data_IF_258151061871
#
_entry.id   IF_258151061871
#
_cell.length_a   1.000
_cell.length_b   1.000
_cell.length_c   1.000
_cell.angle_alpha   90.00
_cell.angle_beta   90.00
_cell.angle_gamma   90.00
#
_symmetry.space_group_name_H-M   'P 1'
#
loop_
_entity.id
_entity.type
_entity.pdbx_description
1 polymer ?
#
# COMPACT_ATOMS: atom_id res chain seq x y z
N UNK A 1 -40.35 16.11 -13.85
CA UNK A 1 -41.56 15.99 -14.49
C UNK A 1 -41.57 14.53 -14.87
N UNK A 2 -42.50 13.65 -14.12
CA UNK A 2 -42.61 12.49 -14.99
C UNK A 2 -44.68 12.28 -14.79
N UNK A 3 -45.26 12.18 -15.92
CA UNK A 3 -45.98 11.50 -15.74
C UNK A 3 -46.76 10.01 -16.86
N UNK A 4 -47.18 9.62 -16.25
CA UNK A 4 -48.74 9.11 -15.98
C UNK A 4 -49.00 8.87 -17.44
N UNK A 5 -49.81 8.11 -17.91
CA UNK A 5 -50.83 6.44 -17.22
C UNK A 5 -50.60 5.45 -17.61
N UNK A 6 -51.18 4.50 -17.23
CA UNK A 6 -51.69 3.38 -16.71
C UNK A 6 -53.08 3.17 -17.02
N UNK A 7 -52.88 1.67 -16.61
CA UNK A 7 -54.47 0.66 -17.09
C UNK A 7 -54.89 0.58 -18.00
N UNK A 8 -55.65 -0.29 -18.47
CA UNK A 8 -56.02 -2.03 -17.99
C UNK A 8 -56.61 -2.54 -19.08
N UNK A 9 -56.93 -4.05 -19.13
CA UNK A 9 -57.25 -4.79 -18.39
C UNK A 9 -57.59 -6.46 -19.12
N UNK A 10 -57.70 -7.67 -18.51
CA UNK A 10 -57.94 -9.16 -18.89
C UNK A 10 -59.50 -8.96 -19.31
N UNK A 11 -60.31 -9.73 -19.87
CA UNK A 11 -59.95 -11.27 -19.86
C UNK A 11 -60.24 -12.24 -21.06
N UNK A 12 -60.17 -13.57 -20.22
CA UNK A 12 -60.59 -14.41 -21.66
C UNK A 12 -62.05 -15.08 -22.57
N UNK A 13 -62.16 -15.25 -23.58
CA UNK A 13 -62.55 -16.40 -23.60
C UNK A 13 -62.36 -17.50 -24.95
N UNK A 14 -62.92 -18.38 -24.73
CA UNK A 14 -62.96 -19.95 -26.20
C UNK A 14 -63.91 -19.80 -26.73
N UNK A 15 -63.20 -20.34 -28.33
CA UNK A 15 -63.98 -21.57 -28.85
C UNK A 15 -63.31 -21.74 -29.59
N UNK A 16 -63.17 -23.30 -29.57
CA UNK A 16 -62.95 -24.01 -31.08
C UNK A 16 -63.71 -24.17 -32.62
N UNK A 17 -63.00 -24.15 -33.33
CA UNK A 17 -63.99 -25.36 -34.66
C UNK A 17 -62.67 -25.72 -35.57
N UNK A 18 -62.91 -26.47 -36.37
CA UNK A 18 -62.31 -27.88 -36.90
C UNK A 18 -61.94 -27.50 -38.19
N UNK A 19 -60.50 -27.89 -38.62
CA UNK A 19 -60.22 -28.52 -39.94
C UNK A 19 -60.21 -27.94 -41.57
N UNK A 20 -59.12 -28.33 -42.41
CA UNK A 20 -59.00 -28.52 -43.36
C UNK A 20 -57.67 -28.72 -43.49
N UNK A 21 -57.91 -29.93 -44.76
CA UNK A 21 -56.47 -31.19 -45.24
C UNK A 21 -56.30 -30.39 -46.32
N UNK A 22 -54.63 -30.42 -46.75
CA UNK A 22 -53.84 -30.17 -47.57
C UNK A 22 -52.63 -31.10 -47.61
N UNK A 23 -52.18 -31.82 -48.47
CA UNK A 23 -51.55 -32.86 -48.70
C UNK A 23 -50.37 -32.26 -49.54
N UNK A 24 -48.89 -32.27 -49.41
CA UNK A 24 -47.70 -32.60 -49.79
C UNK A 24 -46.58 -31.91 -49.51
N UNK A 25 -45.16 -32.52 -49.27
CA UNK A 25 -44.06 -32.34 -48.56
C UNK A 25 -43.13 -33.87 -48.62
N UNK A 26 -43.93 -34.69 -48.10
CA UNK A 26 -42.61 -35.88 -47.18
C UNK A 26 -41.54 -36.57 -48.16
N UNK A 27 -40.70 -35.79 -48.74
CA UNK A 27 -40.02 -36.13 -49.42
C UNK A 27 -38.61 -35.79 -49.03
N UNK A 28 -38.67 -34.32 -48.78
CA UNK A 28 -37.62 -33.75 -47.90
C UNK A 28 -36.63 -34.41 -46.64
N UNK A 29 -37.37 -34.49 -45.49
CA UNK A 29 -37.19 -34.66 -44.35
C UNK A 29 -36.16 -36.37 -44.12
N UNK A 30 -35.89 -37.68 -44.87
CA UNK A 30 -35.32 -38.60 -45.02
C UNK A 30 -34.15 -38.41 -45.29
N UNK A 31 -33.72 -37.39 -46.14
CA UNK A 31 -32.33 -37.08 -47.25
C UNK A 31 -31.49 -36.23 -46.06
N UNK A 32 -32.42 -35.17 -45.23
CA UNK A 32 -32.41 -34.04 -44.23
C UNK A 32 -31.33 -34.83 -42.97
N UNK A 33 -32.56 -35.86 -42.94
CA UNK A 33 -32.03 -36.83 -41.42
C UNK A 33 -30.56 -37.80 -41.95
N UNK A 34 -30.85 -37.68 -43.30
CA UNK A 34 -29.18 -39.10 -43.37
C UNK A 34 -27.88 -38.00 -43.30
N UNK A 35 -28.17 -36.51 -43.95
CA UNK A 35 -27.12 -36.10 -44.00
C UNK A 35 -26.80 -35.53 -42.55
N UNK A 36 -28.02 -35.53 -41.66
CA UNK A 36 -27.74 -34.99 -40.25
C UNK A 36 -26.93 -36.11 -39.36
N UNK A 37 -27.37 -37.23 -40.01
CA UNK A 37 -26.75 -38.31 -38.84
C UNK A 37 -25.51 -38.62 -39.66
N UNK A 38 -24.74 -38.14 -40.80
CA UNK A 38 -24.14 -39.07 -41.31
C UNK A 38 -22.93 -37.35 -41.11
N UNK A 39 -23.27 -36.33 -40.83
CA UNK A 39 -22.97 -35.45 -40.30
C UNK A 39 -22.56 -35.62 -38.55
N UNK A 40 -23.34 -36.03 -37.87
CA UNK A 40 -23.03 -36.35 -36.06
C UNK A 40 -22.05 -37.38 -36.11
N UNK A 41 -21.29 -37.11 -35.61
CA UNK A 41 -20.59 -37.95 -34.41
C UNK A 41 -19.42 -38.62 -35.19
N UNK A 42 -18.70 -38.31 -35.92
CA UNK A 42 -16.76 -38.38 -36.86
C UNK A 42 -16.55 -38.33 -35.35
N UNK A 43 -15.77 -39.30 -34.64
CA UNK A 43 -15.81 -39.25 -33.11
C UNK A 43 -14.25 -37.66 -33.64
N UNK A 44 -14.27 -36.80 -32.38
CA UNK A 44 -13.19 -35.98 -32.51
C UNK A 44 -11.63 -36.17 -33.13
N UNK A 45 -11.08 -36.00 -34.03
CA UNK A 45 -9.49 -36.58 -34.38
C UNK A 45 -8.44 -36.87 -33.43
N UNK A 46 -8.10 -38.10 -32.86
CA UNK A 46 -7.40 -38.15 -31.90
C UNK A 46 -5.69 -37.41 -31.91
N UNK A 47 -5.67 -37.13 -33.15
CA UNK A 47 -4.29 -36.05 -33.29
C UNK A 47 -3.23 -36.56 -33.00
N UNK A 48 -2.99 -38.38 -33.07
CA UNK A 48 -2.13 -38.68 -32.06
C UNK A 48 -0.79 -38.25 -32.33
N UNK A 49 -0.43 -37.98 -33.99
CA UNK A 49 1.10 -37.23 -34.37
C UNK A 49 1.30 -35.79 -34.16
N UNK A 50 0.13 -35.26 -34.20
CA UNK A 50 0.40 -33.98 -33.41
C UNK A 50 1.38 -33.69 -31.87
N UNK A 51 0.36 -34.94 -31.33
CA UNK A 51 0.72 -34.89 -29.45
C UNK A 51 1.92 -35.64 -29.16
N UNK A 52 2.27 -36.23 -30.68
CA UNK A 52 3.97 -37.47 -30.36
C UNK A 52 4.73 -36.26 -31.18
N UNK A 53 4.99 -35.24 -32.39
CA UNK A 53 5.58 -34.11 -32.98
C UNK A 53 5.87 -33.29 -31.40
N UNK A 54 4.87 -32.87 -31.21
CA UNK A 54 4.82 -31.65 -29.72
C UNK A 54 5.44 -32.06 -28.55
N UNK A 55 5.48 -33.20 -28.64
CA UNK A 55 6.60 -33.95 -27.26
C UNK A 55 8.00 -34.31 -28.00
N UNK A 56 8.15 -34.57 -29.00
CA UNK A 56 9.78 -34.68 -29.64
C UNK A 56 10.29 -33.32 -29.95
N UNK A 57 9.22 -32.36 -30.23
CA UNK A 57 10.09 -30.63 -30.32
C UNK A 57 10.80 -30.47 -28.71
N UNK A 58 9.77 -30.81 -28.01
CA UNK A 58 10.37 -30.57 -26.43
C UNK A 58 11.48 -31.61 -26.28
N UNK A 59 11.48 -32.74 -26.67
CA UNK A 59 12.29 -33.60 -26.62
C UNK A 59 13.69 -33.02 -26.85
N UNK A 60 13.69 -32.28 -28.48
CA UNK A 60 14.78 -31.56 -29.22
C UNK A 60 15.27 -30.19 -28.48
N UNK A 61 13.90 -29.24 -27.51
CA UNK A 61 14.32 -28.53 -26.92
C UNK A 61 15.33 -28.70 -25.56
N UNK A 62 14.77 -29.75 -24.95
CA UNK A 62 15.50 -29.88 -23.80
C UNK A 62 16.84 -30.88 -24.03
N UNK A 63 17.37 -30.98 -25.36
CA UNK A 63 19.05 -31.64 -25.67
C UNK A 63 20.15 -30.79 -24.95
N UNK A 64 21.00 -31.64 -24.44
CA UNK A 64 22.39 -30.53 -23.61
C UNK A 64 22.84 -30.11 -25.20
N UNK A 65 23.56 -28.91 -24.44
CA UNK A 65 24.38 -28.24 -25.80
C UNK A 65 25.04 -29.21 -26.33
N UNK A 66 25.75 -29.90 -25.98
CA UNK A 66 26.79 -30.88 -26.62
C UNK A 66 25.96 -31.71 -28.02
N UNK A 67 24.59 -31.50 -27.88
CA UNK A 67 23.76 -32.77 -28.65
C UNK A 67 22.60 -31.61 -29.91
N UNK A 68 22.79 -30.55 -29.64
CA UNK A 68 21.95 -29.23 -30.30
C UNK A 68 22.72 -28.23 -30.13
N UNK A 69 22.84 -27.69 -31.01
CA UNK A 69 23.02 -25.70 -31.04
C UNK A 69 22.43 -24.62 -31.18
N UNK A 70 22.85 -23.63 -30.50
CA UNK A 70 21.83 -22.40 -30.32
C UNK A 70 20.82 -22.06 -31.07
N UNK A 71 20.84 -22.29 -32.35
CA UNK A 71 20.41 -21.95 -34.02
C UNK A 71 19.10 -22.70 -33.78
N UNK A 72 19.89 -24.45 -33.78
CA UNK A 72 18.72 -25.43 -34.34
C UNK A 72 17.64 -25.15 -33.03
N UNK A 73 18.02 -25.35 -31.72
CA UNK A 73 17.33 -24.62 -30.56
C UNK A 73 16.24 -24.17 -30.70
N UNK A 74 17.00 -22.78 -31.36
CA UNK A 74 15.86 -21.77 -31.37
C UNK A 74 14.86 -21.89 -32.70
N UNK A 75 15.35 -22.65 -34.02
CA UNK A 75 14.51 -23.11 -34.91
C UNK A 75 13.23 -24.24 -34.60
N UNK A 76 13.80 -25.17 -33.71
CA UNK A 76 12.80 -26.23 -32.75
C UNK A 76 11.92 -25.82 -31.96
N UNK A 77 12.68 -24.51 -31.32
CA UNK A 77 11.50 -23.91 -30.23
C UNK A 77 10.64 -22.87 -31.43
N UNK A 78 10.42 -22.33 -31.89
CA UNK A 78 10.04 -21.18 -32.69
C UNK A 78 8.28 -22.38 -33.49
N UNK A 79 8.86 -23.45 -34.55
CA UNK A 79 8.12 -24.90 -33.95
C UNK A 79 7.28 -25.30 -33.55
N UNK A 80 7.62 -25.38 -32.22
CA UNK A 80 7.11 -25.36 -31.22
C UNK A 80 6.34 -24.74 -30.45
N UNK A 81 6.74 -23.81 -30.56
CA UNK A 81 5.40 -22.24 -29.69
C UNK A 81 4.34 -22.15 -30.86
N UNK A 82 4.15 -22.55 -32.20
CA UNK A 82 3.28 -23.01 -33.19
C UNK A 82 2.78 -23.83 -32.72
N UNK A 83 2.71 -24.81 -32.71
CA UNK A 83 2.38 -25.43 -31.91
C UNK A 83 1.69 -25.77 -31.06
N UNK A 84 1.94 -25.08 -29.66
CA UNK A 84 1.48 -24.68 -28.62
C UNK A 84 0.30 -24.23 -28.78
N UNK A 85 0.26 -23.06 -29.66
CA UNK A 85 -0.92 -21.81 -29.53
C UNK A 85 -2.14 -22.80 -29.90
N UNK A 86 -2.15 -23.91 -30.53
CA UNK A 86 -3.28 -25.00 -31.01
C UNK A 86 -3.07 -26.20 -30.35
N UNK A 87 -2.61 -26.05 -28.83
CA UNK A 87 -2.58 -27.03 -28.26
C UNK A 87 -3.55 -26.97 -26.98
N UNK A 88 -3.62 -28.07 -26.39
CA UNK A 88 -4.89 -27.90 -25.14
C UNK A 88 -4.18 -27.92 -23.86
N UNK A 89 -4.25 -27.02 -22.60
CA UNK A 89 -3.83 -26.74 -21.34
C UNK A 89 -3.03 -27.44 -20.94
N UNK A 90 -3.04 -29.11 -20.70
CA UNK A 90 -2.40 -30.21 -20.27
C UNK A 90 -1.15 -30.46 -20.72
N UNK A 91 -1.01 -29.88 -22.12
CA UNK A 91 -0.12 -30.46 -23.29
C UNK A 91 0.85 -28.92 -22.85
N UNK A 92 0.41 -27.97 -22.95
CA UNK A 92 1.55 -26.42 -22.66
C UNK A 92 1.94 -26.70 -21.31
N UNK A 93 1.33 -26.71 -20.44
CA UNK A 93 1.86 -27.31 -18.77
C UNK A 93 2.44 -28.04 -18.63
N UNK A 94 2.62 -29.71 -19.61
CA UNK A 94 3.05 -30.07 -19.41
C UNK A 94 5.02 -29.82 -20.36
N UNK A 95 4.69 -28.88 -20.96
CA UNK A 95 5.98 -28.56 -22.35
C UNK A 95 7.06 -27.21 -20.78
N UNK A 96 6.19 -26.31 -20.10
CA UNK A 96 6.57 -25.90 -19.44
C UNK A 96 7.22 -26.19 -18.41
N UNK A 97 6.76 -27.20 -17.52
CA UNK A 97 7.17 -28.12 -16.63
C UNK A 97 8.81 -28.55 -16.66
N UNK A 98 8.72 -29.01 -18.71
CA UNK A 98 9.75 -29.55 -19.07
C UNK A 98 11.08 -28.34 -19.13
N UNK A 99 10.72 -27.34 -19.46
CA UNK A 99 11.48 -25.89 -20.25
C UNK A 99 11.81 -25.53 -19.00
N UNK A 100 11.26 -25.24 -18.00
CA UNK A 100 11.65 -24.82 -16.31
C UNK A 100 12.64 -25.15 -15.64
N UNK A 101 13.19 -26.24 -16.01
CA UNK A 101 14.43 -27.37 -15.37
C UNK A 101 15.78 -26.73 -16.26
N UNK A 102 15.94 -25.88 -17.45
CA UNK A 102 16.72 -25.78 -18.31
C UNK A 102 17.75 -24.49 -17.67
N UNK A 103 19.05 -24.24 -17.69
CA UNK A 103 19.92 -23.12 -17.87
C UNK A 103 19.54 -22.68 -19.00
N UNK A 104 19.09 -22.65 -19.87
CA UNK A 104 18.60 -21.44 -20.83
C UNK A 104 17.08 -22.08 -21.80
N UNK A 105 16.44 -21.11 -22.10
CA UNK A 105 15.07 -21.68 -22.49
C UNK A 105 15.11 -20.43 -23.13
N UNK A 106 15.01 -20.81 -24.86
CA UNK A 106 14.78 -20.30 -25.97
C UNK A 106 13.57 -18.66 -25.84
N UNK A 107 14.22 -17.35 -25.89
CA UNK A 107 12.97 -16.33 -25.86
C UNK A 107 11.82 -15.98 -25.75
N UNK A 108 11.34 -17.17 -27.19
CA UNK A 108 9.84 -17.40 -28.18
C UNK A 108 9.06 -18.18 -27.40
N UNK A 109 9.83 -18.96 -26.60
CA UNK A 109 8.92 -20.13 -25.51
C UNK A 109 8.64 -19.35 -24.17
N UNK A 110 9.96 -18.87 -23.52
CA UNK A 110 9.84 -17.70 -22.08
C UNK A 110 8.63 -16.93 -22.56
N UNK A 111 8.87 -16.02 -23.67
CA UNK A 111 7.74 -14.99 -23.75
C UNK A 111 5.79 -15.49 -24.13
N UNK A 112 5.61 -17.04 -24.79
CA UNK A 112 4.60 -17.12 -24.94
C UNK A 112 3.80 -17.93 -23.41
N UNK A 113 4.86 -18.78 -23.23
CA UNK A 113 4.62 -19.64 -21.70
C UNK A 113 4.43 -18.78 -20.61
N UNK A 114 5.06 -18.20 -20.43
CA UNK A 114 5.42 -16.85 -18.89
C UNK A 114 4.02 -16.01 -19.17
N UNK A 115 3.38 -15.74 -20.24
CA UNK A 115 1.53 -15.01 -20.34
C UNK A 115 0.61 -16.06 -20.38
N UNK A 116 0.60 -17.15 -20.88
CA UNK A 116 -0.24 -17.77 -20.93
C UNK A 116 -1.63 -18.03 -19.98
N UNK A 117 -1.79 -19.30 -19.74
CA UNK A 117 -2.45 -19.05 -18.78
C UNK A 117 -1.86 -19.79 -17.22
N UNK A 118 -2.43 -19.15 -16.41
CA UNK A 118 -1.54 -19.37 -14.79
C UNK A 118 -1.06 -20.45 -14.54
N UNK A 119 -1.35 -21.79 -15.03
CA UNK A 119 -1.19 -23.01 -14.63
C UNK A 119 0.17 -23.00 -15.33
N UNK A 120 0.19 -22.36 -16.79
CA UNK A 120 1.56 -23.12 -17.33
C UNK A 120 2.44 -22.26 -17.14
N UNK A 121 2.11 -20.68 -16.87
CA UNK A 121 3.35 -19.07 -16.38
C UNK A 121 3.63 -19.79 -14.89
N UNK A 122 3.49 -21.48 -13.93
CA UNK A 122 3.79 -21.21 -13.09
C UNK A 122 4.75 -22.25 -12.94
N UNK A 123 4.60 -22.66 -13.87
CA UNK A 123 5.96 -23.85 -13.66
C UNK A 123 7.52 -23.16 -14.02
N UNK A 124 7.28 -21.73 -14.83
CA UNK A 124 8.03 -20.92 -15.24
C UNK A 124 8.93 -20.02 -14.02
N UNK A 125 7.43 -19.21 -13.30
CA UNK A 125 7.04 -18.80 -12.27
C UNK A 125 7.77 -19.32 -10.96
N UNK A 126 7.78 -20.30 -10.64
CA UNK A 126 7.85 -20.73 -9.49
C UNK A 126 9.65 -21.76 -9.72
N UNK A 127 9.42 -22.21 -10.42
CA UNK A 127 10.35 -23.44 -10.33
C UNK A 127 11.93 -23.03 -11.28
N UNK A 128 11.76 -22.47 -12.06
CA UNK A 128 12.78 -21.53 -12.94
C UNK A 128 13.51 -20.54 -12.44
N UNK A 129 14.85 -20.70 -12.11
CA UNK A 129 15.75 -20.05 -11.38
C UNK A 129 16.51 -19.56 -12.91
N UNK A 130 16.23 -19.46 -14.23
CA UNK A 130 16.78 -19.03 -15.14
C UNK A 130 16.45 -17.87 -15.61
N UNK A 131 15.24 -17.22 -15.28
CA UNK A 131 14.46 -16.79 -15.86
C UNK A 131 15.20 -15.07 -15.58
N UNK A 132 14.83 -14.21 -16.22
CA UNK A 132 15.88 -12.98 -15.83
C UNK A 132 14.62 -11.71 -15.05
N UNK A 133 15.31 -10.75 -14.75
CA UNK A 133 14.12 -9.79 -14.18
C UNK A 133 12.99 -9.21 -15.56
N UNK A 134 14.09 -9.29 -16.22
CA UNK A 134 13.32 -8.16 -17.96
C UNK A 134 11.83 -9.51 -18.44
N UNK A 135 12.22 -10.82 -18.21
CA UNK A 135 11.19 -12.01 -18.23
C UNK A 135 10.13 -11.74 -16.98
N UNK A 136 10.63 -11.64 -15.68
CA UNK A 136 9.33 -11.93 -14.93
C UNK A 136 8.77 -10.37 -14.79
N UNK A 137 9.83 -9.08 -15.43
CA UNK A 137 8.79 -7.83 -15.98
C UNK A 137 7.85 -7.89 -16.88
N UNK A 138 8.28 -8.58 -17.71
CA UNK A 138 7.11 -9.12 -19.29
C UNK A 138 5.96 -9.84 -18.76
N UNK A 139 6.21 -10.70 -18.19
CA UNK A 139 5.27 -11.90 -16.90
C UNK A 139 4.05 -10.62 -16.52
N UNK A 140 4.62 -9.37 -15.87
CA UNK A 140 4.28 -8.67 -15.05
C UNK A 140 3.20 -7.87 -15.57
N UNK A 141 3.79 -7.20 -16.60
CA UNK A 141 3.50 -6.51 -17.72
C UNK A 141 2.19 -6.73 -18.35
N UNK A 142 2.42 -8.30 -18.93
CA UNK A 142 0.86 -8.58 -19.82
C UNK A 142 0.36 -9.54 -19.16
N UNK A 143 0.69 -10.39 -18.12
CA UNK A 143 0.21 -11.34 -17.40
C UNK A 143 -1.12 -10.39 -16.67
N UNK A 144 -2.11 -11.21 -16.12
CA UNK A 144 -3.48 -11.12 -15.47
C UNK A 144 -3.13 -11.16 -13.98
N UNK A 145 -3.98 -10.64 -13.18
CA UNK A 145 -4.39 -10.28 -11.60
C UNK A 145 -2.84 -11.92 -10.97
N UNK A 146 -3.57 -13.46 -11.74
CA UNK A 146 -3.21 -14.73 -11.39
C UNK A 146 -1.61 -14.87 -11.64
N UNK A 147 -1.18 -14.12 -12.56
CA UNK A 147 0.20 -14.38 -12.41
C UNK A 147 1.03 -13.02 -11.56
N UNK A 148 0.39 -12.04 -11.08
CA UNK A 148 0.72 -11.09 -10.42
C UNK A 148 1.05 -11.66 -9.19
N UNK A 149 0.25 -13.18 -8.87
CA UNK A 149 0.30 -13.51 -7.42
C UNK A 149 0.84 -14.21 -7.32
N UNK A 150 1.21 -15.32 -8.21
CA UNK A 150 2.71 -16.10 -8.58
C UNK A 150 4.03 -15.06 -8.47
N UNK A 151 4.30 -14.12 -8.95
CA UNK A 151 5.05 -13.58 -8.98
C UNK A 151 5.53 -12.72 -7.37
N UNK A 152 4.37 -12.66 -6.88
CA UNK A 152 4.10 -12.08 -5.09
C UNK A 152 4.83 -13.13 -4.56
N UNK A 153 4.03 -14.61 -4.53
CA UNK A 153 4.79 -15.78 -4.12
C UNK A 153 5.94 -16.01 -4.75
N UNK A 154 6.89 -15.60 -5.48
CA UNK A 154 8.12 -16.17 -6.21
C UNK A 154 9.19 -16.01 -5.22
N UNK A 155 10.03 -16.75 -5.10
CA UNK A 155 11.14 -17.08 -3.53
C UNK A 155 11.80 -16.45 -3.57
N UNK A 156 12.25 -15.28 -4.40
CA UNK A 156 13.14 -14.03 -4.20
C UNK A 156 12.26 -12.87 -4.97
N UNK A 157 11.99 -11.55 -5.35
CA UNK A 157 11.74 -10.93 -6.05
C UNK A 157 12.62 -9.59 -6.36
N UNK A 158 12.80 -8.58 -6.82
CA UNK A 158 13.40 -7.77 -7.19
C UNK A 158 12.86 -6.12 -6.93
N UNK A 159 13.28 -5.19 -6.45
CA UNK A 159 12.55 -4.17 -5.91
C UNK A 159 11.77 -3.38 -7.62
N UNK A 160 12.14 -3.67 -8.70
CA UNK A 160 11.51 -2.82 -9.67
C UNK A 160 10.52 -3.73 -10.04
N UNK A 161 10.02 -5.11 -9.67
CA UNK A 161 8.98 -6.02 -9.43
C UNK A 161 8.49 -5.79 -8.68
N UNK A 162 8.57 -5.61 -7.79
CA UNK A 162 8.13 -5.47 -6.75
C UNK A 162 7.25 -3.94 -6.22
N UNK A 163 7.78 -3.20 -6.55
CA UNK A 163 7.18 -1.68 -7.42
C UNK A 163 6.07 -1.71 -8.14
N UNK A 164 6.76 -2.19 -9.45
CA UNK A 164 5.38 -2.52 -9.91
C UNK A 164 4.36 -3.24 -10.06
N UNK A 165 4.14 -4.54 -8.93
CA UNK A 165 3.19 -5.15 -8.40
C UNK A 165 2.46 -4.27 -7.18
N UNK A 166 2.69 -2.93 -6.30
CA UNK A 166 2.30 -2.23 -5.64
C UNK A 166 1.45 -1.27 -6.70
N UNK A 167 2.23 -0.54 -7.76
CA UNK A 167 1.53 -0.35 -8.67
C UNK A 167 0.28 -0.17 -8.96
N UNK A 168 0.53 -1.40 -9.03
CA UNK A 168 -1.07 -2.87 -10.00
C UNK A 168 -2.39 -2.02 -8.54
N UNK A 169 -2.05 -1.45 -7.55
CA UNK A 169 -3.20 -1.52 -6.19
C UNK A 169 -4.08 -2.53 -5.97
N UNK A 170 -3.27 -4.31 -6.56
CA UNK A 170 -4.33 -5.22 -6.32
C UNK A 170 -4.16 -5.71 -4.99
N UNK A 171 -5.07 -5.21 -3.62
CA UNK A 171 -4.88 -5.54 -2.56
C UNK A 171 -4.16 -6.97 -2.23
N UNK A 172 -4.86 -7.91 -2.57
CA UNK A 172 -4.65 -9.66 -3.00
C UNK A 172 -3.25 -9.58 -2.79
N UNK A 173 -2.70 -8.94 -4.27
CA UNK A 173 -1.18 -9.29 -4.61
C UNK A 173 -0.23 -8.69 -3.50
N UNK A 174 -0.39 -7.38 -2.92
CA UNK A 174 0.59 -6.63 -2.27
C UNK A 174 0.51 -7.50 -0.66
N UNK A 175 -0.80 -7.81 -0.43
CA UNK A 175 -1.33 -8.18 0.39
C UNK A 175 0.14 -9.63 0.77
N UNK A 176 0.02 -10.30 -0.42
CA UNK A 176 1.24 -11.43 -0.93
C UNK A 176 2.73 -11.20 -0.68
N UNK A 177 3.06 -10.00 -1.23
CA UNK A 177 4.00 -9.54 -1.53
C UNK A 177 4.58 -9.19 -0.24
N UNK A 178 3.77 -8.21 1.00
CA UNK A 178 4.34 -8.01 2.05
C UNK A 178 4.45 -9.23 2.88
N UNK A 179 3.49 -10.24 2.99
CA UNK A 179 4.32 -11.25 3.43
C UNK A 179 5.20 -12.02 3.37
N UNK A 180 5.52 -11.69 1.82
CA UNK A 180 7.03 -12.48 1.30
C UNK A 180 8.27 -11.58 1.72
N UNK A 181 8.89 -12.48 2.88
CA UNK A 181 10.07 -11.42 3.65
C UNK A 181 10.88 -11.59 2.39
N UNK A 182 11.15 -12.08 1.47
CA UNK A 182 12.58 -12.33 0.60
C UNK A 182 12.39 -11.22 -0.70
N UNK A 183 11.17 -11.24 -1.28
CA UNK A 183 11.15 -9.64 -1.97
C UNK A 183 11.44 -8.60 -1.22
N UNK A 184 12.05 -7.52 -2.21
CA UNK A 184 12.86 -6.66 -1.71
C UNK A 184 11.74 -5.35 -1.70
N UNK A 185 11.11 -4.57 -0.83
CA UNK A 185 10.19 -3.75 -1.66
C UNK A 185 11.17 -2.31 -1.58
N UNK A 186 11.18 -2.03 -2.45
CA UNK A 186 11.95 -0.17 -2.46
C UNK A 186 11.11 0.68 -1.76
N UNK A 187 11.46 1.74 -1.28
CA UNK A 187 10.93 3.05 -0.54
C UNK A 187 9.58 3.30 -1.05
N UNK A 188 9.80 3.55 -2.44
CA UNK A 188 7.96 4.24 -3.03
C UNK A 188 7.08 3.05 -2.72
N UNK A 189 7.72 1.40 -2.88
CA UNK A 189 6.21 0.57 -2.97
C UNK A 189 6.04 0.58 -1.88
N UNK A 190 6.86 0.43 -0.35
CA UNK A 190 6.47 0.81 0.50
C UNK A 190 5.65 2.50 1.20
N UNK A 191 5.94 2.99 0.58
CA UNK A 191 5.24 4.46 1.05
C UNK A 191 3.98 4.40 0.30
N UNK A 192 3.84 3.67 -0.79
CA UNK A 192 2.60 3.49 -1.42
C UNK A 192 1.66 2.23 -1.00
N UNK A 193 2.27 1.57 -0.47
CA UNK A 193 1.65 0.39 0.63
C UNK A 193 0.96 0.82 2.22
N UNK A 194 1.84 1.87 2.19
CA UNK A 194 1.36 2.76 3.63
C UNK A 194 0.56 3.81 3.61
N UNK A 195 -0.08 4.29 1.97
CA UNK A 195 -0.95 5.18 1.51
C UNK A 195 -2.16 4.44 1.38
N UNK A 196 -2.05 3.48 0.82
CA UNK A 196 -3.21 2.61 0.32
C UNK A 196 -3.69 1.39 2.01
N UNK A 197 -2.68 2.05 2.89
CA UNK A 197 -3.38 1.14 4.36
C UNK A 197 -4.34 2.42 5.11
N UNK A 198 -4.60 3.46 4.38
CA UNK A 198 -5.33 4.23 5.02
C UNK A 198 -7.06 3.57 4.89
N UNK A 199 -7.10 2.84 4.06
CA UNK A 199 -8.41 2.45 3.40
C UNK A 199 -8.63 0.87 3.52
N UNK A 200 -6.79 0.42 3.14
CA UNK A 200 -7.07 -1.24 3.87
C UNK A 200 -6.11 -1.57 4.72
N UNK A 201 -6.89 -1.53 6.22
CA UNK A 201 -5.71 -1.58 7.34
C UNK A 201 -5.17 -2.80 7.62
N UNK A 202 -5.16 -4.01 6.47
CA UNK A 202 -5.40 -4.97 6.73
C UNK A 202 -3.68 -5.00 6.61
N UNK A 203 -3.32 -4.21 5.89
CA UNK A 203 -1.82 -4.13 5.14
C UNK A 203 -0.81 -3.75 6.65
N UNK A 204 -1.38 -2.55 7.47
CA UNK A 204 -0.46 -1.60 8.45
C UNK A 204 0.17 -3.23 9.38
N UNK A 205 -0.51 -4.18 10.06
CA UNK A 205 0.66 -5.48 10.70
C UNK A 205 1.18 -5.83 9.45
N UNK A 206 1.33 -6.15 8.23
CA UNK A 206 2.21 -7.00 6.97
C UNK A 206 3.25 -5.63 7.02
N UNK A 207 3.05 -4.44 6.50
CA UNK A 207 4.29 -3.49 6.21
C UNK A 207 5.29 -2.87 7.49
N UNK A 208 4.37 -3.47 9.08
CA UNK A 208 5.08 -3.29 10.19
C UNK A 208 5.89 -4.33 10.44
N UNK A 209 6.19 -5.63 9.76
CA UNK A 209 6.97 -6.83 9.79
C UNK A 209 8.25 -6.18 8.70
N UNK A 210 8.00 -5.82 7.76
CA UNK A 210 9.13 -4.97 6.94
C UNK A 210 10.41 -4.87 7.61
N UNK A 211 11.49 -4.98 6.97
CA UNK A 211 12.70 -4.73 7.70
C UNK A 211 13.34 -3.47 6.69
N UNK A 212 12.40 -3.06 5.72
CA UNK A 212 12.56 -1.86 4.95
C UNK A 212 12.15 -0.85 5.16
N UNK A 213 11.13 -0.88 6.05
CA UNK A 213 10.17 0.10 6.68
C UNK A 213 11.60 1.16 7.55
N UNK A 214 11.14 2.26 7.46
CA UNK A 214 12.24 3.77 7.90
C UNK A 214 10.58 4.47 8.60
N UNK A 215 11.46 5.00 9.43
CA UNK A 215 10.48 5.84 10.58
C UNK A 215 9.89 6.39 10.01
N UNK A 216 10.02 7.33 8.65
CA UNK A 216 9.43 8.36 7.81
C UNK A 216 7.82 7.76 7.76
N UNK A 217 7.76 6.45 7.16
CA UNK A 217 6.29 5.63 7.09
C UNK A 217 5.96 5.17 7.90
N UNK A 218 6.47 4.48 9.03
CA UNK A 218 5.80 4.04 10.29
C UNK A 218 5.26 5.54 11.00
N UNK A 219 5.37 7.04 10.88
CA UNK A 219 5.09 7.70 12.23
C UNK A 219 3.95 8.48 10.74
N UNK A 220 3.88 7.75 9.45
CA UNK A 220 2.83 8.04 8.75
C UNK A 220 1.74 7.15 9.24
N UNK A 221 1.73 5.67 9.14
CA UNK A 221 0.80 5.06 9.54
C UNK A 221 0.50 4.99 10.95
N UNK A 222 1.09 5.97 11.96
CA UNK A 222 0.75 6.33 13.39
C UNK A 222 -0.53 7.25 13.65
N UNK A 223 -1.32 7.53 12.24
CA UNK A 223 -1.80 8.33 12.33
C UNK A 223 -3.40 8.20 11.84
N UNK A 224 -3.43 6.45 11.64
CA UNK A 224 -4.25 5.50 11.45
C UNK A 224 -4.36 4.19 12.05
N UNK A 225 -3.47 3.87 12.30
CA UNK A 225 -2.88 2.56 12.95
C UNK A 225 -3.84 2.57 14.15
N UNK A 226 -3.92 1.28 14.89
CA UNK A 226 -4.53 0.92 16.03
C UNK A 226 -3.76 1.14 17.30
N UNK A 227 -4.46 1.00 18.53
CA UNK A 227 -3.34 1.75 19.56
C UNK A 227 -1.86 0.66 19.57
N UNK A 228 -2.27 -0.84 19.37
CA UNK A 228 -1.05 -1.87 19.79
C UNK A 228 0.12 -1.25 18.47
N UNK A 229 -0.40 -0.91 17.24
CA UNK A 229 0.61 -0.35 16.25
C UNK A 229 1.02 0.76 16.75
N UNK A 230 -0.05 1.65 17.26
CA UNK A 230 1.08 3.08 17.56
C UNK A 230 1.77 2.68 18.75
N UNK A 231 1.77 1.91 20.11
CA UNK A 231 2.82 1.78 20.91
C UNK A 231 3.99 1.04 20.20
N UNK A 232 3.89 0.02 19.22
CA UNK A 232 4.89 -0.42 18.64
C UNK A 232 5.83 0.44 17.72
N UNK A 233 5.28 1.71 16.83
CA UNK A 233 5.85 2.41 16.24
C UNK A 233 6.57 3.36 17.09
N UNK A 234 5.87 4.02 18.22
CA UNK A 234 6.50 4.45 19.22
C UNK A 234 7.96 4.24 20.09
N UNK A 235 7.86 2.82 20.22
CA UNK A 235 8.94 1.95 20.60
C UNK A 235 10.01 1.60 19.63
N UNK A 236 9.69 1.52 18.81
CA UNK A 236 10.28 0.59 17.53
C UNK A 236 11.23 1.77 16.89
N UNK A 237 11.12 3.06 16.23
CA UNK A 237 11.17 4.04 15.39
C UNK A 237 11.30 5.38 16.39
N UNK A 238 11.10 5.77 17.69
CA UNK A 238 11.85 6.09 18.51
C UNK A 238 13.38 6.02 19.02
N UNK A 239 13.82 6.52 18.38
CA UNK A 239 15.57 6.77 18.62
C UNK A 239 16.23 7.74 18.96
N UNK A 240 17.48 7.67 19.84
CA UNK A 240 18.05 8.36 20.43
C UNK A 240 18.74 9.50 19.73
N UNK A 241 19.05 10.83 19.65
CA UNK A 241 19.74 11.92 18.77
C UNK A 241 20.87 12.42 19.68
N UNK A 242 21.37 11.52 20.51
CA UNK A 242 22.56 12.17 21.47
C UNK A 242 24.09 12.29 20.05
N UNK A 243 24.18 11.03 19.23
CA UNK A 243 25.19 11.33 18.08
C UNK A 243 24.98 12.59 17.27
N UNK A 244 23.77 12.90 16.89
CA UNK A 244 23.64 14.22 16.03
C UNK A 244 23.81 15.40 17.23
N UNK A 245 23.20 15.36 18.26
CA UNK A 245 23.45 16.67 19.07
C UNK A 245 24.76 16.62 19.62
N UNK A 246 25.93 15.76 19.50
CA UNK A 246 26.89 16.17 19.59
C UNK A 246 27.58 16.26 18.43
N UNK A 247 27.54 15.57 17.52
CA UNK A 247 27.99 16.25 16.78
C UNK A 247 27.76 17.58 15.62
N UNK A 248 26.65 18.00 16.58
CA UNK A 248 26.24 19.59 15.92
C UNK A 248 26.80 20.52 16.86
N UNK A 249 27.46 20.45 17.94
CA UNK A 249 26.97 21.26 19.50
C UNK A 249 27.80 22.39 19.05
N UNK A 250 29.07 22.44 18.22
CA UNK A 250 29.37 23.72 17.81
C UNK A 250 28.98 24.68 16.84
N UNK A 251 28.30 24.19 16.26
CA UNK A 251 27.42 24.74 15.23
C UNK A 251 26.42 25.56 15.82
N UNK A 252 25.71 25.57 16.78
CA UNK A 252 24.93 26.48 17.52
C UNK A 252 25.60 27.75 17.93
N UNK A 253 26.76 27.71 18.26
CA UNK A 253 27.20 28.81 18.80
C UNK A 253 27.75 29.67 17.40
N UNK A 254 28.01 28.83 15.92
CA UNK A 254 28.47 29.56 14.74
C UNK A 254 27.26 30.39 14.05
N UNK A 255 26.08 29.59 14.67
CA UNK A 255 24.80 30.10 13.71
C UNK A 255 24.29 31.08 14.50
N UNK A 256 24.73 31.14 16.10
CA UNK A 256 24.55 32.32 17.02
C UNK A 256 25.12 33.71 16.68
N UNK A 257 26.84 33.22 16.24
CA UNK A 257 27.19 34.70 15.79
C UNK A 257 27.10 34.87 14.54
N UNK A 258 26.12 34.54 13.48
CA UNK A 258 25.52 34.65 12.31
C UNK A 258 24.73 35.11 12.29
N UNK A 259 23.74 34.99 13.48
CA UNK A 259 22.58 35.73 14.23
C UNK A 259 21.54 35.21 13.70
N UNK A 260 21.92 33.55 13.27
CA UNK A 260 20.74 32.68 13.05
C UNK A 260 20.55 32.86 10.99
N UNK A 261 21.26 33.43 10.55
CA UNK A 261 20.62 34.25 9.37
C UNK A 261 20.01 33.22 8.07
N UNK A 262 21.20 32.08 8.19
CA UNK A 262 21.15 30.82 7.34
C UNK A 262 19.34 30.04 7.45
N UNK A 263 18.38 29.87 6.76
CA UNK A 263 17.41 29.40 7.15
C UNK A 263 17.31 27.31 6.77
N UNK A 264 18.38 27.45 6.16
CA UNK A 264 18.46 25.68 5.91
C UNK A 264 19.37 25.42 7.39
N UNK A 265 20.15 25.88 7.99
CA UNK A 265 20.79 25.31 9.18
C UNK A 265 19.70 25.86 9.86
N UNK A 266 19.22 26.73 10.35
CA UNK A 266 18.06 26.89 11.40
C UNK A 266 17.14 25.82 11.27
N UNK A 267 16.55 25.48 10.13
CA UNK A 267 15.61 24.41 10.24
C UNK A 267 16.06 23.20 10.37
N UNK A 268 17.19 22.46 10.18
CA UNK A 268 18.24 21.81 10.36
C UNK A 268 18.26 21.85 11.67
N UNK A 269 18.48 22.47 12.88
CA UNK A 269 19.31 22.72 14.02
C UNK A 269 17.68 22.32 14.96
N UNK A 270 16.30 23.67 14.58
CA UNK A 270 15.12 22.89 15.17
C UNK A 270 14.96 21.59 15.49
N UNK A 271 15.60 20.60 14.37
CA UNK A 271 15.57 19.04 14.88
C UNK A 271 16.42 18.13 15.46
N UNK A 272 18.09 18.81 15.63
CA UNK A 272 18.75 18.70 16.63
C UNK A 272 18.48 18.78 18.11
N UNK A 273 18.23 20.03 18.34
CA UNK A 273 18.22 20.87 19.31
C UNK A 273 17.93 20.05 20.96
N UNK A 274 18.74 20.30 21.72
CA UNK A 274 18.66 19.34 23.10
C UNK A 274 16.70 20.25 24.02
N UNK A 275 16.53 21.27 24.09
CA UNK A 275 15.65 22.07 24.76
C UNK A 275 14.27 21.68 24.37
N UNK A 276 13.20 20.77 24.12
CA UNK A 276 11.93 20.59 23.36
C UNK A 276 10.72 22.01 23.74
N UNK A 277 11.23 22.74 25.15
CA UNK A 277 10.78 23.71 25.03
C UNK A 277 10.79 24.87 24.98
N UNK A 278 9.95 25.95 24.40
CA UNK A 278 10.32 27.36 23.51
C UNK A 278 10.21 28.10 24.89
N UNK A 279 11.86 28.82 25.30
CA UNK A 279 11.85 29.88 26.38
C UNK A 279 11.33 31.60 25.34
N UNK A 280 11.61 31.41 24.39
CA UNK A 280 11.32 32.82 23.63
C UNK A 280 9.24 33.01 23.60
N UNK A 281 9.23 32.15 23.58
CA UNK A 281 7.03 31.56 23.48
C UNK A 281 6.56 31.75 24.81
N UNK A 282 7.41 31.71 25.85
CA UNK A 282 7.02 31.47 26.91
C UNK A 282 7.05 32.81 27.36
N UNK A 283 8.33 33.94 27.53
CA UNK A 283 8.55 35.13 27.65
C UNK A 283 7.03 36.25 26.86
N UNK A 284 6.70 35.74 25.77
CA UNK A 284 5.60 36.42 24.94
C UNK A 284 4.34 35.76 25.50
N UNK A 285 4.22 35.16 26.75
CA UNK A 285 3.12 34.36 26.51
C UNK A 285 1.93 35.10 27.78
N UNK A 286 0.97 35.00 27.73
CA UNK A 286 -0.15 35.85 28.86
C UNK A 286 -0.11 34.48 29.87
N UNK A 287 0.94 33.08 29.99
CA UNK A 287 0.85 31.88 30.82
C UNK A 287 2.42 32.00 31.65
N UNK A 288 2.47 31.68 32.72
CA UNK A 288 3.37 31.84 33.45
C UNK A 288 4.08 30.40 33.25
N UNK A 289 3.96 29.40 32.70
CA UNK A 289 4.16 28.13 32.61
C UNK A 289 3.12 27.36 31.23
N UNK A 290 3.48 26.69 30.79
CA UNK A 290 3.32 25.37 29.53
C UNK A 290 1.64 24.57 30.67
N UNK A 291 2.45 24.02 31.67
CA UNK A 291 1.54 23.36 33.11
C UNK A 291 -0.13 24.72 33.19
N UNK A 292 0.52 25.82 33.29
CA UNK A 292 -0.46 26.80 33.62
C UNK A 292 -1.50 27.42 32.52
N UNK A 293 -1.13 27.19 30.76
CA UNK A 293 -1.66 27.54 29.92
C UNK A 293 -2.59 26.37 29.77
N UNK A 294 -2.10 24.90 29.87
CA UNK A 294 -3.27 24.09 30.01
C UNK A 294 -4.40 23.36 30.60
N UNK A 295 -3.48 24.20 32.00
CA UNK A 295 -4.88 23.75 33.10
C UNK A 295 -5.86 25.23 33.08
N UNK A 296 -5.57 26.17 32.46
CA UNK A 296 -6.94 27.13 31.95
C UNK A 296 -7.70 26.52 30.95
N UNK A 297 -6.89 26.23 29.69
CA UNK A 297 -7.88 25.23 28.93
C UNK A 297 -8.71 23.85 29.47
N UNK A 298 -7.97 23.39 30.44
CA UNK A 298 -8.88 22.14 31.27
C UNK A 298 -10.06 23.04 32.26
N UNK A 299 -10.02 24.28 32.29
CA UNK A 299 -11.27 25.25 32.71
C UNK A 299 -12.11 25.68 31.57
N UNK A 300 -11.72 26.40 30.79
CA UNK A 300 -12.54 26.95 30.09
C UNK A 300 -12.92 26.05 28.52
N UNK A 301 -12.25 25.08 28.58
CA UNK A 301 -12.16 24.49 27.09
C UNK A 301 -10.86 24.75 26.11
N UNK A 302 -10.64 23.57 25.45
CA UNK A 302 -9.69 23.79 23.98
C UNK A 302 -10.15 25.54 23.37
N UNK A 303 -9.50 26.43 23.41
CA UNK A 303 -9.56 27.55 21.73
C UNK A 303 -8.82 27.18 20.65
N UNK A 304 -9.01 27.97 19.47
CA UNK A 304 -7.81 27.88 18.45
C UNK A 304 -6.22 28.31 19.26
N UNK A 305 -6.77 29.69 19.66
CA UNK A 305 -5.24 30.37 20.40
C UNK A 305 -4.84 29.17 21.39
N UNK A 306 -5.54 28.72 22.37
CA UNK A 306 -4.66 27.80 23.35
C UNK A 306 -4.26 26.86 22.82
N UNK A 307 -5.27 26.46 21.54
CA UNK A 307 -4.14 25.24 20.95
C UNK A 307 -2.47 26.06 20.21
N UNK A 308 -2.86 27.10 19.89
CA UNK A 308 -1.20 27.93 18.78
C UNK A 308 -0.76 28.14 20.08
N UNK A 309 -1.10 28.57 21.54
CA UNK A 309 0.04 28.85 22.49
C UNK A 309 0.60 27.87 23.19
N UNK A 310 -0.45 26.54 23.56
CA UNK A 310 0.34 25.69 23.69
C UNK A 310 1.74 24.95 22.54
N UNK A 311 1.19 25.37 21.52
CA UNK A 311 2.22 24.27 20.56
C UNK A 311 3.08 25.50 20.36
N UNK A 312 3.41 26.94 20.15
CA UNK A 312 4.84 27.81 20.67
C UNK A 312 5.05 27.23 21.63
N UNK A 313 4.29 27.39 22.87
CA UNK A 313 5.15 26.90 23.93
C UNK A 313 6.31 25.65 24.24
N UNK A 314 5.46 24.63 23.73
CA UNK A 314 5.75 23.23 23.12
C UNK A 314 6.93 22.93 22.08
N UNK A 315 7.14 24.21 21.87
CA UNK A 315 8.71 24.24 20.91
C UNK A 315 7.97 23.38 19.28
N UNK A 316 7.01 23.40 19.16
CA UNK A 316 6.40 23.17 17.73
C UNK A 316 5.06 23.93 17.32
N UNK A 317 5.22 24.09 15.44
CA UNK A 317 4.60 24.94 14.86
C UNK A 317 2.66 24.41 15.20
N UNK A 318 2.18 25.54 14.98
CA UNK A 318 0.40 25.27 15.53
C UNK A 318 -0.06 23.76 14.86
N UNK A 319 0.24 23.88 13.20
CA UNK A 319 0.10 22.81 12.64
C UNK A 319 -0.25 21.16 13.13
N UNK A 320 1.41 21.11 13.55
CA UNK A 320 1.49 20.50 14.17
C UNK A 320 0.85 19.75 15.73
N UNK A 321 0.98 20.97 16.57
CA UNK A 321 0.26 20.77 17.88
C UNK A 321 -1.49 20.68 17.00
N UNK A 322 -1.79 21.32 16.53
CA UNK A 322 -3.38 20.98 15.93
C UNK A 322 -3.82 19.62 15.57
N UNK A 323 -2.56 19.23 14.89
CA UNK A 323 -2.56 17.81 14.54
C UNK A 323 -2.79 16.56 15.34
N UNK A 324 -2.36 16.85 16.84
CA UNK A 324 -1.95 16.27 17.51
C UNK A 324 -2.93 16.37 19.07
N UNK A 325 -3.51 17.51 19.03
CA UNK A 325 -4.67 17.55 19.15
C UNK A 325 -6.19 17.11 18.90
N UNK A 326 -5.95 16.80 17.13
CA UNK A 326 -7.08 16.19 16.69
C UNK A 326 -6.84 14.43 16.56
N UNK A 327 -5.73 14.20 16.68
CA UNK A 327 -6.05 12.60 16.87
C UNK A 327 -6.85 11.98 17.70
N UNK A 328 -7.38 10.85 16.87
CA UNK A 328 -8.62 10.36 18.01
C UNK A 328 -8.10 9.16 19.11
N UNK A 329 -7.02 8.57 18.81
CA UNK A 329 -6.99 7.84 19.95
C UNK A 329 -6.33 8.59 20.98
N UNK A 330 -5.50 9.58 20.81
CA UNK A 330 -4.72 11.11 21.44
C UNK A 330 -3.35 10.35 21.88
N UNK A 331 -2.53 9.33 21.44
CA UNK A 331 -1.29 9.01 22.24
C UNK A 331 -0.30 9.74 21.74
N UNK A 332 -0.50 10.84 20.46
CA UNK A 332 0.12 11.89 19.86
C UNK A 332 0.14 12.80 21.39
N UNK A 333 -0.57 12.73 22.16
CA UNK A 333 -0.94 14.08 23.58
C UNK A 333 0.09 13.45 24.32
N UNK A 334 0.31 11.81 24.48
CA UNK A 334 1.17 11.46 25.18
C UNK A 334 3.00 11.66 25.31
N UNK A 335 3.23 11.47 23.70
CA UNK A 335 4.22 11.88 23.42
C UNK A 335 4.53 13.52 23.32
N UNK A 336 3.31 15.09 22.97
CA UNK A 336 3.67 16.11 23.53
C UNK A 336 4.17 16.36 24.69
N UNK A 337 3.20 15.39 25.65
CA UNK A 337 3.21 15.62 27.37
C UNK A 337 5.16 15.28 27.68
N UNK A 338 4.93 13.74 27.07
CA UNK A 338 6.56 13.27 27.48
C UNK A 338 7.81 13.97 27.03
N UNK A 339 7.74 14.27 25.55
CA UNK A 339 8.84 15.39 25.16
C UNK A 339 8.97 16.38 26.10
N UNK A 340 8.00 17.54 26.12
CA UNK A 340 8.17 18.81 27.12
C UNK A 340 7.99 18.49 28.27
N UNK A 341 7.95 17.04 28.93
CA UNK A 341 8.68 16.88 30.27
C UNK A 341 7.48 17.49 31.95
N UNK A 342 5.89 17.55 30.84
CA UNK A 342 4.84 17.62 31.61
C UNK A 342 4.38 16.58 31.98
N UNK A 343 3.84 16.29 33.55
CA UNK A 343 3.35 15.22 34.03
C UNK A 343 1.89 14.47 33.19
N UNK A 344 1.38 13.09 33.98
CA UNK A 344 0.07 12.71 34.01
C UNK A 344 -0.92 13.56 34.17
N UNK A 345 -0.74 14.50 35.33
CA UNK A 345 -1.72 15.39 35.30
C UNK A 345 -1.97 16.25 34.36
N UNK A 346 -0.95 17.23 33.83
CA UNK A 346 -1.25 17.99 32.61
C UNK A 346 -1.79 17.42 31.36
N UNK A 347 -1.19 16.12 31.70
CA UNK A 347 -2.13 15.25 30.31
C UNK A 347 -3.29 14.70 30.21
N UNK A 348 -3.75 14.36 31.66
CA UNK A 348 -5.29 14.44 31.50
C UNK A 348 -6.15 15.68 31.60
N UNK A 349 -5.30 16.76 31.96
CA UNK A 349 -5.76 17.89 31.85
C UNK A 349 -5.93 18.23 30.52
N UNK A 350 -5.13 18.21 29.52
CA UNK A 350 -5.11 18.36 28.36
C UNK A 350 -6.50 17.77 27.77
N UNK A 351 -6.37 16.46 27.74
CA UNK A 351 -7.60 15.28 27.55
C UNK A 351 -8.82 16.04 27.82
N UNK A 352 -9.11 16.58 29.40
CA UNK A 352 -10.25 17.62 29.64
C UNK A 352 -10.39 18.35 28.60
N UNK A 353 -9.78 19.22 28.26
CA UNK A 353 -9.54 20.38 27.64
C UNK A 353 -10.43 20.21 26.49
N UNK A 354 -9.62 19.27 25.58
CA UNK A 354 -10.15 18.85 24.34
C UNK A 354 -11.62 18.16 24.56
N UNK A 355 -12.22 18.36 25.38
CA UNK A 355 -13.62 17.32 25.53
C UNK A 355 -13.96 16.11 25.82
N UNK A 356 -12.39 15.37 26.09
CA UNK A 356 -12.49 13.83 25.68
C UNK A 356 -13.04 13.27 26.97
N UNK A 357 -14.28 12.11 27.25
CA UNK A 357 -14.47 11.24 28.67
C UNK A 357 -13.06 10.65 29.12
N UNK A 358 -13.30 11.31 30.15
CA UNK A 358 -12.70 10.90 31.59
C UNK A 358 -12.91 9.43 32.15
N UNK A 359 -14.02 9.20 31.89
CA UNK A 359 -14.68 7.63 32.04
C UNK A 359 -16.01 7.51 31.39
N UNK A 360 -16.02 5.87 31.15
CA UNK A 360 -17.22 4.84 30.77
C UNK A 360 -18.90 5.58 31.63
N UNK A 361 -19.87 5.66 30.85
CA UNK A 361 -21.01 5.44 31.53
C UNK A 361 -21.11 4.77 32.78
N UNK A 362 -20.09 3.97 32.95
CA UNK A 362 -20.54 2.76 34.34
C UNK A 362 -19.51 3.44 35.44
N UNK A 363 -19.03 4.47 34.98
CA UNK A 363 -18.16 5.26 35.68
C UNK A 363 -17.08 4.50 35.81
N UNK A 364 -16.33 3.60 35.26
CA UNK A 364 -14.58 3.62 34.94
C UNK A 364 -13.55 4.38 33.76
N UNK A 365 -12.61 4.16 33.95
CA UNK A 365 -11.64 5.12 32.97
C UNK A 365 -12.16 4.35 32.03
N UNK A 366 -11.88 5.60 30.84
CA UNK A 366 -12.35 5.56 29.60
C UNK A 366 -11.20 5.01 28.99
N UNK A 367 -11.45 3.92 28.16
CA UNK A 367 -10.32 3.10 27.59
C UNK A 367 -9.50 3.41 26.98
N UNK A 368 -9.30 4.55 25.98
CA UNK A 368 -8.70 5.09 24.84
C UNK A 368 -7.60 6.59 26.17
N UNK A 369 -8.28 6.84 27.05
CA UNK A 369 -7.24 7.39 28.34
C UNK A 369 -6.43 6.69 29.00
N UNK A 370 -6.71 5.06 29.50
CA UNK A 370 -5.81 4.24 29.63
C UNK A 370 -5.09 4.05 28.73
N UNK A 371 -5.08 3.94 27.21
CA UNK A 371 -4.21 3.72 26.58
C UNK A 371 -3.63 4.63 25.78
N UNK A 372 -3.81 6.13 26.13
CA UNK A 372 -2.95 7.11 26.31
C UNK A 372 -1.87 7.57 27.43
N UNK A 373 -2.60 6.67 28.48
CA UNK A 373 -1.83 6.89 30.10
C UNK A 373 -0.20 5.80 30.03
N UNK A 374 -1.02 4.66 28.97
CA UNK A 374 0.10 3.60 29.20
C UNK A 374 1.11 3.61 28.39
N UNK A 375 1.09 4.73 27.40
CA UNK A 375 1.94 5.05 25.64
C UNK A 375 2.84 6.48 26.70
N UNK A 376 2.21 7.39 27.54
CA UNK A 376 3.36 8.08 28.31
C UNK A 376 3.97 7.47 29.33
N UNK A 377 3.87 6.04 29.75
CA UNK A 377 4.18 5.56 30.73
C UNK A 377 5.62 4.98 29.60
N UNK A 378 4.98 3.84 29.03
CA UNK A 378 6.31 3.42 27.96
C UNK A 378 7.29 3.91 27.08
N UNK A 379 6.84 5.06 27.24
CA UNK A 379 7.92 6.10 25.89
C UNK A 379 8.97 6.77 27.30
N UNK A 380 10.58 6.70 26.96
CA UNK A 380 11.47 7.32 27.09
C UNK A 380 11.08 8.53 26.74
N UNK A 381 11.33 10.23 27.55
CA UNK A 381 11.87 11.15 27.47
C UNK A 381 12.29 11.61 26.07
N UNK A 382 14.07 11.29 25.66
CA UNK A 382 14.57 11.32 24.62
C UNK A 382 14.18 10.95 23.05
N UNK A 383 13.10 9.92 23.59
CA UNK A 383 12.42 9.21 22.57
C UNK A 383 11.05 9.96 22.01
N UNK A 384 10.21 10.44 22.83
CA UNK A 384 9.21 11.24 22.69
C UNK A 384 10.05 12.71 22.22
N UNK A 385 11.03 13.55 22.29
CA UNK A 385 11.23 14.52 21.38
C UNK A 385 11.69 14.10 20.36
N UNK A 386 12.24 13.09 19.72
CA UNK A 386 12.70 12.76 18.74
C UNK A 386 11.11 12.56 17.67
N UNK A 387 10.52 11.68 18.29
CA UNK A 387 8.97 11.83 17.83
C UNK A 387 8.24 13.12 17.40
N UNK A 388 8.49 13.58 18.68
CA UNK A 388 7.79 14.99 18.44
C UNK A 388 8.22 16.12 17.43
N UNK A 389 9.86 16.38 17.27
CA UNK A 389 10.45 16.84 16.44
C UNK A 389 10.33 16.11 14.93
N UNK A 390 10.00 14.92 14.82
CA UNK A 390 9.80 14.27 13.57
C UNK A 390 8.84 15.01 12.69
N UNK A 391 7.58 15.17 13.98
CA UNK A 391 6.19 15.52 13.35
C UNK A 391 6.39 16.34 13.15
N UNK A 392 7.39 17.77 14.05
CA UNK A 392 7.04 18.86 13.79
C UNK A 392 8.10 19.21 12.17
N UNK A 393 8.74 18.56 12.11
CA UNK A 393 9.62 19.30 10.77
C UNK A 393 8.93 18.45 10.04
N UNK A 394 8.13 17.18 9.67
CA UNK A 394 7.80 16.76 8.50
C UNK A 394 6.88 17.15 8.17
N UNK A 395 5.29 17.10 9.54
CA UNK A 395 4.11 18.12 8.76
C UNK A 395 4.46 18.89 9.08
N UNK A 396 5.11 20.27 8.91
CA UNK A 396 5.39 21.83 8.55
C UNK A 396 6.17 21.85 7.62
N UNK A 397 6.81 20.99 6.84
CA UNK A 397 7.36 20.92 5.17
C UNK A 397 6.05 20.89 3.79
N UNK A 398 4.61 20.18 4.39
CA UNK A 398 4.06 20.49 3.50
C UNK A 398 3.13 21.34 3.16
N UNK A 399 3.23 22.63 4.08
CA UNK A 399 2.11 23.52 4.54
C UNK A 399 2.69 24.97 3.37
N UNK A 400 3.19 24.49 2.23
CA UNK A 400 3.16 25.33 0.92
C UNK A 400 1.62 25.73 0.59
N UNK A 401 1.12 27.11 0.13
CA UNK A 401 0.11 27.35 -0.36
C UNK A 401 -0.71 26.24 -1.55
N UNK A 402 0.29 25.53 -2.53
CA UNK A 402 0.36 25.13 -3.57
C UNK A 402 -0.23 23.59 -3.15
N UNK A 403 0.72 23.36 -2.27
CA UNK A 403 0.19 21.97 -1.67
C UNK A 403 -0.71 21.70 -1.13
N UNK A 404 -1.39 22.97 0.26
CA UNK A 404 -2.43 22.98 0.61
C UNK A 404 -3.40 22.89 -0.64
N UNK A 405 -3.16 24.05 -1.37
CA UNK A 405 -4.99 23.79 -2.61
C UNK A 405 -4.99 22.50 -2.96
N UNK A 406 -3.47 21.72 -3.85
CA UNK A 406 -3.70 20.18 -4.17
C UNK A 406 -4.89 19.33 -3.33
N UNK A 407 -4.09 19.02 -2.08
CA UNK A 407 -4.39 18.23 -1.09
C UNK A 407 -6.09 18.86 -0.98
N UNK A 408 -6.75 20.22 -1.05
CA UNK A 408 -7.93 20.42 -1.11
C UNK A 408 -9.22 20.42 -1.87
N UNK A 409 -7.90 20.40 -2.78
CA UNK A 409 -8.57 20.59 -4.38
C UNK A 409 -9.02 18.99 -5.03
N UNK A 410 -7.82 17.53 -4.47
CA UNK A 410 -7.99 16.99 -5.42
C UNK A 410 -7.27 17.04 -6.59
N UNK A 411 -6.14 17.91 -6.79
CA UNK A 411 -5.59 18.05 -7.88
C UNK A 411 -4.29 16.93 -7.87
N UNK A 412 -3.75 16.21 -8.77
CA UNK A 412 -2.67 15.58 -9.03
C UNK A 412 -1.57 16.32 -8.71
N UNK A 413 -0.64 15.56 -7.78
CA UNK A 413 0.85 16.48 -7.09
C UNK A 413 1.78 14.95 -7.62
N UNK A 414 3.18 15.28 -8.55
CA UNK A 414 4.07 14.72 -8.78
C UNK A 414 4.66 14.31 -7.48
N UNK A 415 4.53 12.90 -6.95
CA UNK A 415 5.06 12.57 -5.76
C UNK A 415 6.48 12.54 -5.24
N UNK A 416 7.07 11.81 -7.26
CA UNK A 416 8.47 12.36 -7.09
C UNK A 416 9.37 13.56 -6.82
N UNK A 417 8.62 14.61 -7.48
CA UNK A 417 8.86 15.44 -7.20
C UNK A 417 9.08 16.19 -5.56
N UNK A 418 8.13 15.40 -4.91
CA UNK A 418 8.26 16.02 -3.12
C UNK A 418 9.43 15.32 -2.38
N UNK A 419 9.89 15.80 -1.47
CA UNK A 419 10.85 15.68 -0.31
C UNK A 419 10.02 14.28 0.62
N UNK A 420 10.96 13.19 1.15
CA UNK A 420 9.93 12.52 2.12
C UNK A 420 9.29 13.01 2.85
N UNK A 421 9.11 14.21 3.71
CA UNK A 421 8.55 14.74 4.64
C UNK A 421 7.29 15.20 4.51
N UNK A 422 7.41 16.25 2.98
CA UNK A 422 6.63 16.65 2.10
C UNK A 422 5.32 15.19 1.80
N UNK A 423 5.60 14.14 1.34
CA UNK A 423 4.63 13.44 0.96
C UNK A 423 4.14 12.93 2.43
N UNK A 424 4.77 13.14 3.59
CA UNK A 424 4.60 12.01 4.72
C UNK A 424 3.45 13.16 5.34
N UNK A 425 3.76 14.24 5.04
CA UNK A 425 2.91 15.39 5.68
C UNK A 425 1.46 15.65 4.77
N UNK A 426 1.67 15.16 3.82
CA UNK A 426 0.35 15.39 2.51
C UNK A 426 -0.67 13.92 3.54
N UNK A 427 0.22 12.69 3.65
CA UNK A 427 -0.70 11.39 3.91
C UNK A 427 -1.38 11.80 5.25
N UNK A 428 -0.50 12.50 5.91
CA UNK A 428 -1.21 12.68 7.36
C UNK A 428 -2.27 13.32 7.37
N UNK A 429 -2.02 14.27 6.75
CA UNK A 429 -3.41 15.60 6.39
C UNK A 429 -4.51 15.36 5.76
N UNK A 430 -4.96 14.94 4.25
CA UNK A 430 -5.22 14.25 3.30
C UNK A 430 -6.85 13.79 4.48
N UNK A 431 -6.75 13.46 5.18
CA UNK A 431 -8.26 13.12 6.12
C UNK A 431 -8.50 13.97 6.97
N UNK A 432 -7.71 15.10 7.05
CA UNK A 432 -8.55 15.95 8.25
C UNK A 432 -8.87 17.06 7.13
N UNK A 433 -8.41 16.94 5.95
CA UNK A 433 -8.80 18.13 4.20
C UNK A 433 -10.12 17.88 3.78
N UNK A 434 -10.68 16.70 3.77
CA UNK A 434 -11.94 15.56 3.32
C UNK A 434 -13.22 15.78 3.96
N UNK A 435 -12.84 16.45 5.07
CA UNK A 435 -14.41 17.15 5.77
C UNK A 435 -14.72 18.11 6.12
#
# INVERSE_FOLDING_TARGET
MVSSLARADSPAETDDFAAGEGVEGAQGSELDQIFDDIIAEAPPPKNQARHVLLKRLADVVCLPESRINAFERAVTADLLVEMLRESVLHERIRVAKRVSILGEIPNSLIRMLITDDAEVARALIEDCESLSDADLYYCAKFGNHHHHMLLATRKELSSILCEYLVDTENIPVIETLLKNQRARLSQPALEAAVAMSQTHPQLIPLIMKRSELRPSSAYVLFWWAEADCRRLILTRFGVNREIMQDMASDVFAMMAAEKWQDPLARKALQFIERRQRNREALEKSPYTSLEAAIAEAARLGMTRHMAEEISYMSGIKPATGAKLMRDRGGEGLAVLCKATGLSKKALKALWKALRRPLRTSEGLMHPHLAEVLITYDILAVDRAQTVLRYWNWSLSSALTHVMLRAISNGEDVDLDSLSVPQRAAMLAFAQDLKG
#
